data_IF_287427192919
#
_entry.id   IF_287427192919
#
_cell.length_a   1.000
_cell.length_b   1.000
_cell.length_c   1.000
_cell.angle_alpha   90.00
_cell.angle_beta   90.00
_cell.angle_gamma   90.00
#
_symmetry.space_group_name_H-M   'P 1'
#
loop_
_entity.id
_entity.type
_entity.pdbx_description
1 polymer ?
#
# COMPACT_ATOMS: atom_id res chain seq x y z
N UNK A 1 26.81 -19.56 7.48
CA UNK A 1 25.94 -19.50 6.56
C UNK A 1 25.68 -17.84 6.37
N UNK A 2 25.39 -17.24 5.46
CA UNK A 2 25.14 -15.21 5.56
C UNK A 2 23.39 -15.50 5.50
N UNK A 3 23.16 -14.05 6.15
CA UNK A 3 22.06 -13.83 6.57
C UNK A 3 20.66 -13.82 5.39
N UNK A 4 21.74 -13.49 4.16
CA UNK A 4 20.50 -13.29 2.62
C UNK A 4 20.41 -14.76 1.99
N UNK A 5 21.18 -15.84 2.60
CA UNK A 5 20.84 -17.10 2.04
C UNK A 5 19.66 -17.97 3.05
N UNK A 6 19.90 -17.62 4.10
CA UNK A 6 19.25 -17.91 5.46
C UNK A 6 17.95 -17.40 5.20
N UNK A 7 17.47 -16.29 4.75
CA UNK A 7 16.35 -15.57 4.59
C UNK A 7 15.28 -16.82 3.57
N UNK A 8 16.20 -17.26 2.38
CA UNK A 8 15.43 -18.08 1.58
C UNK A 8 14.10 -19.21 2.14
N UNK A 9 14.61 -19.70 3.34
CA UNK A 9 13.43 -20.40 3.78
C UNK A 9 12.19 -19.75 4.34
N UNK A 10 12.83 -18.60 4.38
CA UNK A 10 11.41 -17.75 5.63
C UNK A 10 10.27 -17.82 4.64
N UNK A 11 8.74 -17.80 5.30
CA UNK A 11 7.33 -18.36 3.84
C UNK A 11 7.05 -16.60 3.87
N UNK A 12 6.68 -16.35 2.44
CA UNK A 12 6.23 -15.40 2.26
C UNK A 12 4.77 -15.01 2.52
N UNK A 13 4.68 -13.48 2.89
CA UNK A 13 3.71 -13.33 3.60
C UNK A 13 2.96 -13.47 5.10
N UNK A 14 3.87 -14.01 5.34
CA UNK A 14 4.23 -14.46 7.15
C UNK A 14 5.17 -13.76 7.67
N UNK A 15 6.15 -13.26 7.22
CA UNK A 15 7.83 -12.48 7.13
C UNK A 15 7.43 -11.30 7.36
N UNK A 16 7.16 -10.79 8.37
CA UNK A 16 6.86 -9.02 8.44
C UNK A 16 7.81 -7.97 8.32
N UNK A 17 7.78 -7.07 7.15
CA UNK A 17 8.89 -6.19 6.61
C UNK A 17 8.19 -5.03 6.83
N UNK A 18 9.40 -3.66 6.76
CA UNK A 18 8.92 -2.74 6.88
C UNK A 18 9.04 -1.62 5.64
N UNK A 19 8.52 -0.98 5.12
CA UNK A 19 8.65 -0.45 3.70
C UNK A 19 8.43 1.16 4.16
N UNK A 20 9.44 2.20 3.72
CA UNK A 20 8.92 3.94 3.63
C UNK A 20 8.15 3.93 1.97
N UNK A 21 7.68 4.75 1.89
CA UNK A 21 7.19 4.84 0.65
C UNK A 21 6.39 6.18 0.44
N UNK A 22 7.54 7.00 -0.42
CA UNK A 22 6.87 8.60 -0.78
C UNK A 22 6.64 8.40 -2.37
N UNK A 23 5.73 9.67 -2.45
CA UNK A 23 5.17 9.29 -4.28
C UNK A 23 4.59 10.76 -4.16
N UNK A 24 4.49 11.42 -5.13
CA UNK A 24 3.68 12.92 -5.40
C UNK A 24 1.85 12.35 -5.06
N UNK A 25 1.34 13.35 -5.03
CA UNK A 25 -0.28 13.27 -4.58
C UNK A 25 -0.89 12.56 -5.79
N UNK A 26 -0.80 12.95 -7.40
CA UNK A 26 -1.16 11.76 -8.13
C UNK A 26 -0.69 10.73 -8.38
N UNK A 27 0.35 9.99 -7.67
CA UNK A 27 1.02 8.76 -7.47
C UNK A 27 0.18 8.12 -6.47
N UNK A 28 -0.25 8.93 -5.53
CA UNK A 28 -1.02 8.66 -4.22
C UNK A 28 -2.48 8.17 -4.68
N UNK A 29 -3.03 9.35 -5.48
CA UNK A 29 -4.69 8.92 -5.99
C UNK A 29 -4.65 7.57 -6.87
N UNK A 30 -3.41 7.37 -7.89
CA UNK A 30 -3.40 6.55 -9.28
C UNK A 30 -3.55 5.29 -8.28
N UNK A 31 -2.57 4.87 -7.07
CA UNK A 31 -2.51 3.95 -6.50
C UNK A 31 -3.27 3.72 -5.61
N UNK A 32 -4.27 4.62 -4.80
CA UNK A 32 -5.32 4.01 -4.20
C UNK A 32 -6.31 3.69 -4.96
N UNK A 33 -7.35 4.03 -6.23
CA UNK A 33 -7.88 4.12 -7.27
C UNK A 33 -7.34 2.56 -7.46
N UNK A 34 -6.38 2.07 -8.12
CA UNK A 34 -6.12 0.77 -8.07
C UNK A 34 -6.27 -0.08 -7.15
N UNK A 35 -5.46 0.15 -5.98
CA UNK A 35 -5.32 -0.95 -5.00
C UNK A 35 -6.75 -1.31 -4.15
N UNK A 36 -7.61 -0.20 -4.38
CA UNK A 36 -8.53 -0.35 -3.27
C UNK A 36 -9.39 -1.49 -4.18
N UNK A 37 -10.01 -1.35 -5.94
CA UNK A 37 -10.59 -2.50 -6.11
C UNK A 37 -10.11 -4.21 -5.78
N UNK A 38 -11.89 -4.71 -5.77
CA UNK A 38 -11.93 -5.72 -5.33
C UNK A 38 -11.15 -7.20 -6.38
N UNK A 39 -10.39 -6.96 -7.28
CA UNK A 39 -9.50 -7.53 -8.05
C UNK A 39 -8.27 -7.95 -7.33
N UNK A 40 -7.41 -6.88 -6.63
CA UNK A 40 -6.41 -6.68 -5.61
C UNK A 40 -6.60 -7.50 -4.56
N UNK A 41 -5.25 -8.12 -4.07
CA UNK A 41 -5.72 -9.01 -2.96
C UNK A 41 -5.50 -8.20 -1.43
N UNK A 42 -6.54 -8.92 -0.52
CA UNK A 42 -6.95 -8.49 0.15
C UNK A 42 -6.02 -7.08 1.14
N UNK A 43 -4.82 -8.11 1.54
CA UNK A 43 -3.97 -7.60 2.64
C UNK A 43 -3.44 -6.27 2.05
N UNK A 44 -3.31 -6.16 0.37
CA UNK A 44 -2.55 -4.92 -0.11
C UNK A 44 -3.87 -3.83 0.15
N UNK A 45 -5.30 -4.15 -0.30
CA UNK A 45 -6.31 -3.28 -0.12
C UNK A 45 -6.34 -2.71 1.28
N UNK A 46 -6.51 -3.59 2.25
CA UNK A 46 -6.55 -2.85 3.33
C UNK A 46 -5.12 -2.10 3.81
N UNK A 47 -4.37 -1.91 3.47
CA UNK A 47 -3.41 -0.79 3.34
C UNK A 47 -3.79 0.57 2.22
N UNK A 48 -4.04 0.49 1.02
CA UNK A 48 -4.61 1.31 0.18
C UNK A 48 -6.12 2.15 0.57
N UNK A 49 -6.77 1.36 1.68
CA UNK A 49 -8.01 2.11 2.31
C UNK A 49 -7.62 3.06 3.15
N UNK A 50 -6.52 2.25 3.99
CA UNK A 50 -5.79 3.41 5.18
C UNK A 50 -5.57 4.29 4.28
N UNK A 51 -4.56 4.46 3.61
CA UNK A 51 -3.92 5.62 2.93
C UNK A 51 -5.44 6.44 2.26
N UNK A 52 -6.34 5.86 1.88
CA UNK A 52 -7.20 6.53 0.93
C UNK A 52 -8.17 7.75 2.14
N UNK A 53 -8.03 7.15 3.24
CA UNK A 53 -8.85 7.77 4.83
C UNK A 53 -7.69 8.99 5.06
N UNK A 54 -6.49 8.72 5.43
CA UNK A 54 -5.75 9.99 5.45
C UNK A 54 -5.62 10.87 3.80
N UNK A 55 -5.12 10.45 2.84
CA UNK A 55 -5.54 11.49 2.18
C UNK A 55 -7.13 12.23 1.62
N UNK A 56 -8.56 11.55 2.16
CA UNK A 56 -9.58 12.44 2.00
C UNK A 56 -9.76 13.32 3.45
N UNK A 57 -9.01 13.23 4.20
CA UNK A 57 -8.74 14.55 5.42
C UNK A 57 -7.89 14.97 5.02
N UNK A 58 -6.69 14.86 4.24
CA UNK A 58 -5.57 15.59 3.86
C UNK A 58 -6.13 16.64 2.91
N UNK A 59 -6.97 16.15 1.84
CA UNK A 59 -6.93 16.69 0.68
C UNK A 59 -8.72 16.34 -0.08
N UNK A 60 -9.31 16.90 1.15
CA UNK A 60 -10.74 16.72 0.86
C UNK A 60 -11.23 16.88 -0.12
N UNK A 61 -11.27 18.25 -1.12
CA UNK A 61 -11.43 18.28 -2.44
C UNK A 61 -11.25 18.39 -3.27
N UNK A 62 -10.27 17.56 -3.51
CA UNK A 62 -9.25 16.49 -4.62
C UNK A 62 -9.87 15.03 -4.78
N UNK A 63 -10.53 14.60 -3.25
CA UNK A 63 -10.55 13.14 -3.18
C UNK A 63 -12.34 13.15 -3.79
N UNK A 64 -12.74 13.98 -3.21
CA UNK A 64 -14.20 14.34 -3.56
C UNK A 64 -14.64 14.28 -5.46
N UNK A 65 -13.72 14.78 -5.84
CA UNK A 65 -13.99 14.42 -7.30
C UNK A 65 -13.10 13.47 -8.44
N UNK A 66 -12.84 12.82 -7.64
CA UNK A 66 -12.47 11.41 -8.19
C UNK A 66 -13.92 10.53 -7.59
#
# INVERSE_FOLDING_TARGET
>A
MAKEVARKVLPEGLTMSRMYMNGTLRSWIHYVTLRTDEATQKEHRKVAEQCKVILTELCPTIMKSL
#
